data_IF_745154658412
#
_entry.id   IF_745154658412
#
_cell.length_a   1.000
_cell.length_b   1.000
_cell.length_c   1.000
_cell.angle_alpha   90.00
_cell.angle_beta   90.00
_cell.angle_gamma   90.00
#
_symmetry.space_group_name_H-M   'P 1'
#
loop_
_entity.id
_entity.type
_entity.pdbx_description
1 polymer ?
#
# COMPACT_ATOMS: atom_id res chain seq x y z
N UNK A 1 40.93 -25.51 -31.97
CA UNK A 1 41.00 -24.94 -30.53
C UNK A 1 38.99 -24.77 -29.99
N UNK A 2 38.56 -25.83 -29.65
CA UNK A 2 37.35 -26.03 -29.41
C UNK A 2 37.06 -25.75 -27.94
N UNK A 3 36.30 -24.44 -28.21
CA UNK A 3 35.99 -23.51 -26.75
C UNK A 3 34.64 -23.84 -26.78
N UNK A 4 33.74 -25.01 -25.50
CA UNK A 4 33.15 -25.20 -25.27
C UNK A 4 32.18 -24.51 -24.48
N UNK A 5 31.84 -23.28 -24.60
CA UNK A 5 31.15 -22.79 -23.41
C UNK A 5 29.67 -23.35 -23.23
N UNK A 6 29.76 -24.21 -21.74
CA UNK A 6 28.77 -24.91 -21.07
C UNK A 6 27.98 -23.54 -20.48
N UNK A 7 26.65 -23.37 -21.48
CA UNK A 7 25.92 -22.65 -21.24
C UNK A 7 24.54 -23.44 -19.64
N UNK A 8 24.74 -23.37 -18.50
CA UNK A 8 24.02 -24.39 -17.80
C UNK A 8 22.78 -23.79 -17.95
N UNK A 9 21.59 -24.20 -18.54
CA UNK A 9 20.34 -23.75 -18.84
C UNK A 9 19.80 -25.08 -17.86
N UNK A 10 19.46 -24.69 -16.62
CA UNK A 10 18.90 -25.71 -15.68
C UNK A 10 17.25 -25.67 -16.53
N UNK A 11 16.78 -26.18 -17.53
CA UNK A 11 15.50 -26.36 -17.60
C UNK A 11 14.79 -27.12 -17.29
N UNK A 12 14.47 -26.99 -15.78
CA UNK A 12 13.68 -27.91 -15.54
C UNK A 12 12.49 -27.99 -16.31
N UNK A 13 12.41 -29.60 -16.50
CA UNK A 13 11.30 -29.89 -17.48
C UNK A 13 9.92 -29.94 -16.77
N UNK A 14 8.96 -28.82 -17.36
CA UNK A 14 7.55 -29.08 -16.85
C UNK A 14 6.81 -29.99 -17.51
N UNK A 15 6.31 -31.01 -17.43
CA UNK A 15 5.71 -32.03 -18.07
C UNK A 15 4.57 -31.02 -18.89
N UNK A 16 3.61 -30.81 -20.03
CA UNK A 16 2.77 -29.94 -20.52
C UNK A 16 1.94 -30.97 -20.21
N UNK A 17 0.90 -31.42 -19.43
CA UNK A 17 -0.47 -31.89 -19.18
C UNK A 17 -1.48 -31.01 -19.95
N UNK A 18 -1.55 -31.38 -20.99
CA UNK A 18 -2.80 -31.16 -21.83
C UNK A 18 -4.12 -31.33 -20.96
N UNK A 19 -4.76 -30.36 -20.42
CA UNK A 19 -6.36 -30.35 -19.72
C UNK A 19 -6.99 -30.56 -21.24
N UNK A 20 -7.87 -31.69 -21.41
CA UNK A 20 -8.83 -31.41 -21.66
C UNK A 20 -10.17 -30.93 -21.49
N UNK A 21 -10.96 -30.17 -22.06
CA UNK A 21 -12.03 -29.76 -21.54
C UNK A 21 -12.95 -30.34 -20.99
N UNK A 22 -13.34 -30.51 -20.10
CA UNK A 22 -14.85 -30.99 -19.36
C UNK A 22 -15.87 -30.49 -19.33
N UNK A 23 -17.16 -30.78 -19.69
CA UNK A 23 -18.12 -29.93 -20.10
C UNK A 23 -18.60 -29.17 -18.76
N UNK A 24 -19.68 -27.99 -19.40
CA UNK A 24 -19.90 -26.69 -18.91
C UNK A 24 -20.50 -26.79 -17.40
N UNK A 25 -19.99 -26.75 -16.58
CA UNK A 25 -20.89 -26.38 -14.84
C UNK A 25 -20.87 -24.82 -15.36
N UNK A 26 -22.16 -24.19 -14.79
CA UNK A 26 -21.69 -22.71 -14.94
C UNK A 26 -21.70 -22.86 -13.39
N UNK A 27 -20.37 -22.90 -12.94
CA UNK A 27 -19.97 -22.45 -11.67
C UNK A 27 -20.00 -20.45 -11.85
N UNK A 28 -20.84 -20.11 -11.03
CA UNK A 28 -20.62 -18.93 -10.55
C UNK A 28 -19.49 -18.59 -10.27
N UNK A 29 -18.67 -17.63 -10.99
CA UNK A 29 -17.77 -16.98 -10.82
C UNK A 29 -17.50 -16.58 -8.92
N UNK A 30 -16.94 -17.11 -8.48
CA UNK A 30 -16.48 -16.61 -7.29
C UNK A 30 -15.85 -15.89 -6.56
N UNK A 31 -16.32 -14.80 -6.94
CA UNK A 31 -15.37 -13.41 -6.70
C UNK A 31 -14.58 -13.27 -5.00
N UNK A 32 -13.99 -12.74 -4.50
CA UNK A 32 -13.07 -12.73 -3.79
C UNK A 32 -13.89 -11.46 -3.23
N UNK A 33 -14.49 -11.69 -1.89
CA UNK A 33 -15.34 -10.92 -0.85
C UNK A 33 -14.40 -9.62 -0.59
N UNK A 34 -13.42 -9.63 -0.05
CA UNK A 34 -11.96 -9.55 0.24
C UNK A 34 -10.88 -9.08 -0.31
N UNK A 35 -10.01 -8.17 -0.60
CA UNK A 35 -8.75 -7.82 -1.33
C UNK A 35 -8.38 -6.92 -0.19
N UNK A 36 -6.98 -7.83 -0.23
CA UNK A 36 -5.71 -7.11 0.65
C UNK A 36 -4.13 -7.10 0.00
N UNK A 37 -4.50 -5.90 -0.47
CA UNK A 37 -3.39 -5.21 -0.95
C UNK A 37 -1.85 -4.83 -0.30
N UNK A 38 -0.95 -5.20 -0.74
CA UNK A 38 0.25 -5.26 0.37
C UNK A 38 1.48 -4.16 -0.78
N UNK A 39 1.81 -3.86 -0.43
CA UNK A 39 3.21 -2.61 -1.27
C UNK A 39 4.47 -2.71 -0.54
N UNK A 40 5.26 -2.90 -0.69
CA UNK A 40 6.07 -2.70 -0.32
C UNK A 40 6.87 -1.91 -1.03
N UNK A 41 7.04 -0.38 -0.91
CA UNK A 41 7.64 0.58 -1.85
C UNK A 41 9.12 0.21 -2.15
N UNK A 42 9.66 0.31 -3.38
CA UNK A 42 11.03 0.01 -4.14
C UNK A 42 11.60 -1.23 -3.40
N UNK A 43 10.47 -2.23 -3.21
CA UNK A 43 10.73 -3.61 -2.98
C UNK A 43 10.81 -4.88 -4.30
N UNK A 44 11.68 -4.41 -4.91
CA UNK A 44 12.16 -5.56 -6.45
C UNK A 44 12.50 -6.56 -5.99
N UNK A 45 13.02 -7.59 -6.96
CA UNK A 45 13.90 -8.59 -6.68
C UNK A 45 14.66 -8.76 -5.82
N UNK A 46 15.33 -7.87 -6.12
CA UNK A 46 16.95 -7.84 -5.49
C UNK A 46 16.61 -7.26 -3.55
N UNK A 47 15.55 -6.84 -3.79
CA UNK A 47 15.16 -6.45 -2.37
C UNK A 47 15.13 -7.72 -1.54
N UNK A 48 13.97 -8.81 -2.32
CA UNK A 48 13.48 -9.45 -1.40
C UNK A 48 14.41 -10.83 -1.37
N UNK A 49 15.48 -11.20 -2.20
CA UNK A 49 16.48 -11.90 -2.42
C UNK A 49 17.37 -11.41 -1.18
N UNK A 50 17.80 -10.18 -0.81
CA UNK A 50 18.49 -9.41 0.41
C UNK A 50 17.82 -9.95 1.75
N UNK A 51 16.76 -9.70 1.91
CA UNK A 51 15.66 -10.28 3.52
C UNK A 51 15.55 -12.07 3.31
N UNK A 52 15.66 -12.29 2.16
CA UNK A 52 15.68 -13.90 2.27
C UNK A 52 16.99 -14.38 2.81
N UNK A 53 18.23 -13.88 1.92
CA UNK A 53 19.79 -13.98 2.77
C UNK A 53 20.02 -13.57 4.34
N UNK A 54 18.84 -12.84 4.74
CA UNK A 54 19.55 -12.18 6.08
C UNK A 54 18.44 -12.65 6.60
N UNK A 55 17.59 -13.32 6.77
CA UNK A 55 16.43 -14.01 7.61
C UNK A 55 16.54 -15.37 8.08
N UNK A 56 16.94 -15.79 9.32
CA UNK A 56 17.24 -17.10 9.33
C UNK A 56 15.97 -18.16 9.47
N UNK A 57 14.76 -17.78 9.20
CA UNK A 57 13.56 -18.52 8.89
C UNK A 57 12.90 -18.02 7.58
N UNK A 58 12.35 -18.96 6.20
CA UNK A 58 12.03 -18.55 5.28
C UNK A 58 10.57 -17.82 5.55
N UNK A 59 10.68 -16.69 4.63
CA UNK A 59 9.73 -15.15 4.49
C UNK A 59 7.95 -15.45 4.42
N UNK A 60 7.43 -15.06 4.63
CA UNK A 60 5.97 -15.32 4.73
C UNK A 60 5.24 -15.13 2.81
N UNK A 61 6.47 -14.20 1.98
CA UNK A 61 6.13 -13.88 0.70
C UNK A 61 6.41 -15.29 0.25
N UNK A 62 7.31 -15.93 0.43
CA UNK A 62 7.65 -17.10 -0.09
C UNK A 62 6.43 -18.09 -0.27
N UNK A 63 5.25 -17.57 0.52
CA UNK A 63 4.25 -18.84 0.67
C UNK A 63 3.11 -18.69 -0.58
N UNK A 64 3.21 -17.35 -1.15
CA UNK A 64 2.62 -17.03 -2.42
C UNK A 64 2.38 -17.94 -3.75
N UNK A 65 1.59 -18.69 -3.72
CA UNK A 65 1.34 -19.65 -4.90
C UNK A 65 1.68 -19.22 -6.61
N UNK A 66 1.34 -17.78 -6.39
CA UNK A 66 1.08 -17.08 -8.32
C UNK A 66 1.82 -15.96 -7.90
N UNK A 67 3.13 -15.98 -8.87
CA UNK A 67 4.26 -15.34 -9.00
C UNK A 67 3.66 -14.54 -10.89
N UNK A 68 3.63 -12.94 -10.71
CA UNK A 68 3.88 -12.15 -12.04
C UNK A 68 4.93 -11.28 -12.16
N UNK A 69 4.85 -10.62 -13.56
CA UNK A 69 6.26 -9.87 -13.73
C UNK A 69 5.44 -9.14 -13.92
N UNK A 70 5.79 -7.34 -13.73
CA UNK A 70 4.82 -6.50 -14.19
C UNK A 70 5.87 -4.90 -14.27
N UNK A 71 5.11 -4.29 -15.98
CA UNK A 71 6.22 -3.64 -16.08
C UNK A 71 5.62 -1.80 -15.50
N UNK A 72 6.43 -0.95 -14.91
CA UNK A 72 5.91 -0.19 -14.34
C UNK A 72 5.92 0.86 -14.24
N UNK A 73 6.69 1.61 -16.23
CA UNK A 73 7.00 2.50 -15.92
C UNK A 73 5.63 3.57 -16.11
N UNK A 74 5.63 4.54 -15.92
CA UNK A 74 4.83 5.62 -16.06
C UNK A 74 4.56 6.40 -17.48
N UNK A 75 3.31 7.15 -17.29
CA UNK A 75 2.99 7.81 -19.18
C UNK A 75 4.45 8.64 -19.51
N UNK A 76 4.87 9.28 -18.88
CA UNK A 76 6.41 10.34 -19.19
C UNK A 76 7.44 10.01 -19.41
N UNK A 77 8.05 8.29 -18.66
CA UNK A 77 9.11 8.15 -18.35
C UNK A 77 9.19 6.60 -17.87
N UNK A 78 10.27 5.97 -18.95
CA UNK A 78 10.41 4.46 -18.62
C UNK A 78 10.48 4.30 -17.24
N UNK A 79 11.18 4.98 -16.21
CA UNK A 79 11.29 4.77 -14.63
C UNK A 79 9.98 5.75 -13.91
N UNK A 80 9.15 5.19 -13.32
CA UNK A 80 8.18 5.96 -12.39
C UNK A 80 8.30 6.02 -11.47
N UNK A 81 8.02 7.26 -10.48
CA UNK A 81 7.26 7.76 -9.50
C UNK A 81 6.97 6.82 -8.55
N UNK A 82 6.87 6.80 -7.38
CA UNK A 82 6.08 6.20 -6.44
C UNK A 82 4.32 6.41 -6.66
N UNK A 83 4.19 7.64 -7.24
CA UNK A 83 2.75 8.36 -7.80
C UNK A 83 2.32 8.12 -8.65
N UNK A 84 2.87 8.09 -9.78
CA UNK A 84 2.22 7.72 -10.94
C UNK A 84 2.24 5.51 -10.75
N UNK A 85 2.94 5.29 -10.02
CA UNK A 85 2.99 4.06 -10.19
C UNK A 85 1.64 3.67 -9.23
N UNK A 86 1.89 4.15 -7.65
CA UNK A 86 0.40 3.94 -7.28
C UNK A 86 -0.78 4.13 -7.86
N UNK A 87 -1.10 5.22 -8.60
CA UNK A 87 -2.21 5.51 -9.30
C UNK A 87 -2.27 4.73 -10.25
N UNK A 88 -1.59 3.58 -11.24
CA UNK A 88 -1.47 2.60 -12.08
C UNK A 88 -2.31 1.52 -11.09
N UNK A 89 -1.68 1.51 -10.14
CA UNK A 89 -2.65 0.41 -9.03
C UNK A 89 -3.93 0.30 -8.52
N UNK A 90 -4.24 1.96 -8.20
CA UNK A 90 -5.30 2.07 -7.91
C UNK A 90 -6.60 2.57 -8.94
N UNK A 91 -6.14 3.15 -9.74
CA UNK A 91 -6.82 3.79 -10.84
C UNK A 91 -6.84 2.88 -12.03
N UNK A 92 -5.85 2.10 -12.46
CA UNK A 92 -6.11 1.29 -13.74
C UNK A 92 -5.44 1.78 -14.46
N UNK A 93 -4.82 2.93 -14.87
CA UNK A 93 -4.29 3.72 -15.79
C UNK A 93 -2.89 4.12 -15.55
N UNK A 94 -2.35 4.39 -16.61
CA UNK A 94 -0.90 4.72 -16.82
C UNK A 94 -0.86 6.50 -16.78
N UNK A 95 -0.24 7.37 -15.70
CA UNK A 95 -0.19 8.85 -15.41
C UNK A 95 1.41 9.22 -15.88
N UNK A 96 1.34 10.70 -15.16
CA UNK A 96 2.78 11.36 -15.29
C UNK A 96 3.75 11.21 -13.69
N UNK A 97 5.05 11.71 -13.65
CA UNK A 97 5.64 11.13 -12.84
C UNK A 97 5.11 12.16 -11.60
N UNK A 98 4.77 11.75 -10.22
CA UNK A 98 4.46 12.84 -9.59
C UNK A 98 2.74 13.23 -9.38
N UNK A 99 1.59 12.29 -10.26
CA UNK A 99 0.43 12.59 -10.58
C UNK A 99 -0.08 11.42 -9.50
N UNK A 100 -1.16 12.28 -8.73
CA UNK A 100 -1.98 11.10 -7.43
C UNK A 100 -3.61 11.18 -8.05
N UNK A 101 -3.75 10.31 -8.56
CA UNK A 101 -5.61 9.66 -8.50
C UNK A 101 -5.81 10.15 -9.83
N UNK A 102 -4.94 10.82 -11.05
CA UNK A 102 -5.22 11.78 -12.05
C UNK A 102 -4.69 10.96 -13.60
N UNK A 103 -6.00 10.85 -14.61
CA UNK A 103 -4.72 10.37 -15.64
C UNK A 103 -3.75 11.51 -16.19
N UNK A 104 -3.41 10.97 -17.58
CA UNK A 104 -1.94 11.87 -18.65
C UNK A 104 -2.83 13.13 -18.30
N UNK A 105 -4.00 13.22 -18.93
CA UNK A 105 -4.40 14.15 -19.23
C UNK A 105 -5.14 15.42 -17.77
N UNK A 106 -4.31 15.02 -16.66
CA UNK A 106 -5.06 15.48 -15.63
C UNK A 106 -6.23 15.44 -14.74
N UNK A 107 -7.08 14.75 -15.77
CA UNK A 107 -8.33 14.38 -14.79
C UNK A 107 -8.55 13.47 -13.73
N UNK A 108 -9.23 13.74 -12.92
CA UNK A 108 -9.61 12.45 -11.92
C UNK A 108 -10.11 11.52 -12.22
N UNK A 109 -9.26 9.72 -11.68
CA UNK A 109 -9.69 9.17 -12.13
C UNK A 109 -10.19 8.30 -10.58
N UNK A 110 -11.22 7.69 -10.51
CA UNK A 110 -11.81 6.49 -9.45
C UNK A 110 -10.67 5.34 -9.32
N UNK A 111 -10.40 5.32 -7.89
CA UNK A 111 -9.24 4.58 -7.37
C UNK A 111 -10.56 3.07 -6.81
N UNK A 112 -9.70 1.78 -6.65
CA UNK A 112 -10.22 0.68 -6.29
C UNK A 112 -11.39 0.99 -4.91
N UNK A 113 -10.62 2.10 -4.04
CA UNK A 113 -10.87 2.01 -2.53
C UNK A 113 -12.01 3.06 -2.86
N UNK A 114 -12.23 4.37 -4.19
CA UNK A 114 -13.51 5.13 -3.97
C UNK A 114 -14.61 3.68 -4.67
N UNK A 115 -14.21 2.58 -5.22
CA UNK A 115 -14.85 1.82 -5.93
C UNK A 115 -15.63 1.08 -5.03
N UNK A 116 -14.83 0.32 -3.67
CA UNK A 116 -15.19 -0.35 -3.11
C UNK A 116 -16.31 0.57 -1.83
N UNK A 117 -16.04 1.58 -1.55
CA UNK A 117 -16.85 2.11 -0.78
C UNK A 117 -17.96 2.90 -1.28
N UNK A 118 -18.25 2.88 -2.56
CA UNK A 118 -19.32 2.65 -3.77
C UNK A 118 -20.41 1.96 -3.56
N UNK A 119 -19.59 0.51 -3.72
CA UNK A 119 -19.80 -0.75 -3.78
C UNK A 119 -21.00 -1.16 -2.29
N UNK A 120 -20.02 -0.66 -1.04
CA UNK A 120 -20.95 -0.62 0.53
C UNK A 120 -19.64 -1.23 0.86
N UNK A 121 -18.41 -1.36 0.36
CA UNK A 121 -17.27 -2.08 1.10
C UNK A 121 -16.72 -1.25 2.07
N UNK A 122 -16.15 -2.40 3.24
CA UNK A 122 -15.48 -1.46 4.08
C UNK A 122 -13.92 -0.99 3.51
N UNK A 123 -13.33 0.14 3.94
CA UNK A 123 -12.24 0.21 3.35
C UNK A 123 -11.17 0.82 4.50
N UNK A 124 -10.04 0.17 4.00
CA UNK A 124 -8.74 0.45 4.90
C UNK A 124 -7.42 1.11 3.83
N UNK A 125 -6.72 2.02 4.46
CA UNK A 125 -5.26 2.47 4.55
C UNK A 125 -4.39 2.92 5.47
N UNK A 126 -3.49 2.09 5.31
CA UNK A 126 -1.66 2.01 6.22
C UNK A 126 -0.77 1.83 5.56
N UNK A 127 0.10 3.13 6.50
CA UNK A 127 0.92 3.22 5.26
C UNK A 127 2.33 3.52 6.58
N UNK A 128 3.47 3.19 7.06
CA UNK A 128 4.57 3.25 7.30
C UNK A 128 5.07 5.17 7.30
N UNK A 129 4.91 5.66 5.88
CA UNK A 129 4.96 6.98 6.20
C UNK A 129 3.82 7.63 6.48
N UNK A 130 4.32 9.05 6.36
CA UNK A 130 2.41 10.02 6.17
C UNK A 130 1.30 9.67 5.42
N UNK A 131 0.22 9.68 6.01
CA UNK A 131 -0.68 9.31 5.41
C UNK A 131 -1.03 9.84 4.03
N UNK A 132 -0.83 10.98 3.90
CA UNK A 132 -0.66 11.86 2.40
C UNK A 132 0.58 11.68 1.98
N UNK A 133 1.55 10.37 1.77
CA UNK A 133 2.53 10.56 1.18
C UNK A 133 1.51 9.81 -0.40
N UNK A 134 2.73 9.87 -1.54
CA UNK A 134 2.25 9.27 -2.60
C UNK A 134 1.34 7.88 -2.85
N UNK A 135 1.95 7.23 -2.40
CA UNK A 135 1.84 5.62 -2.51
C UNK A 135 -0.04 5.50 -1.68
N UNK A 136 -0.15 6.00 -0.44
CA UNK A 136 -1.36 5.70 0.32
C UNK A 136 -2.37 6.94 -0.39
N UNK A 137 -2.29 8.19 -0.92
CA UNK A 137 -2.35 9.03 -1.48
C UNK A 137 -3.65 8.61 -2.85
N UNK A 138 -2.70 7.75 -3.62
CA UNK A 138 -2.97 8.04 -4.92
C UNK A 138 -4.37 6.95 -4.84
N UNK A 139 -4.85 6.51 -3.62
CA UNK A 139 -6.00 5.28 -3.19
C UNK A 139 -6.87 6.01 -3.02
N UNK A 140 -7.26 7.79 -2.57
CA UNK A 140 -7.98 8.22 -1.95
C UNK A 140 -7.85 9.93 -2.22
N UNK A 141 -7.06 10.63 -2.93
CA UNK A 141 -7.10 11.72 -3.33
C UNK A 141 -6.58 11.62 -4.93
N UNK A 142 -7.04 13.02 -5.29
CA UNK A 142 -6.67 13.41 -6.28
C UNK A 142 -5.88 14.75 -6.74
N UNK A 143 -4.54 14.84 -7.19
CA UNK A 143 -3.88 16.13 -7.42
C UNK A 143 -2.20 15.66 -8.68
N UNK A 144 -2.51 16.57 -9.19
CA UNK A 144 -1.63 16.68 -10.22
C UNK A 144 0.08 16.79 -9.75
N UNK A 145 0.15 16.90 -8.09
CA UNK A 145 1.36 16.44 -7.54
C UNK A 145 1.19 16.61 -6.08
N UNK A 146 2.13 14.80 -6.06
CA UNK A 146 2.43 14.33 -5.09
C UNK A 146 3.23 14.87 -3.53
N UNK A 147 3.13 16.31 -4.06
CA UNK A 147 3.59 17.35 -3.05
C UNK A 147 3.02 18.05 -2.72
N UNK A 148 1.22 18.55 -3.07
CA UNK A 148 0.25 18.95 -2.38
C UNK A 148 -0.41 18.36 -0.78
N UNK A 149 0.11 17.98 -0.21
CA UNK A 149 -0.44 17.12 1.42
C UNK A 149 -1.40 17.72 2.07
N UNK A 150 -1.35 19.31 2.17
CA UNK A 150 -2.41 19.74 3.06
C UNK A 150 -3.89 19.79 1.73
N UNK A 151 -3.57 19.25 0.12
CA UNK A 151 -4.66 19.82 -0.12
C UNK A 151 -5.35 17.93 -0.28
N UNK A 152 -4.11 17.04 -0.65
CA UNK A 152 -4.50 15.50 -0.53
C UNK A 152 -5.02 15.01 1.08
N UNK A 153 -4.76 15.91 2.27
CA UNK A 153 -5.50 15.50 3.30
C UNK A 153 -6.65 15.78 3.63
N UNK A 154 -7.08 17.11 2.70
CA UNK A 154 -8.63 17.23 2.87
C UNK A 154 -9.45 16.02 1.87
N UNK A 155 -8.82 15.49 0.83
CA UNK A 155 -9.52 14.34 0.41
C UNK A 155 -9.93 13.21 1.01
N UNK A 156 -9.17 13.42 2.37
CA UNK A 156 -9.58 12.13 3.37
C UNK A 156 -11.06 12.07 3.86
N UNK A 157 -11.45 13.88 3.68
CA UNK A 157 -12.80 14.19 4.22
C UNK A 157 -13.70 14.25 3.43
N UNK A 158 -13.63 13.86 2.32
CA UNK A 158 -14.49 13.71 0.77
C UNK A 158 -14.67 12.49 0.63
N UNK A 159 -13.82 11.47 0.88
CA UNK A 159 -14.33 9.65 0.51
C UNK A 159 -14.43 9.77 1.82
N UNK A 160 -15.56 8.22 2.44
CA UNK A 160 -15.90 8.13 3.47
C UNK A 160 -15.24 6.62 4.35
N UNK A 161 -13.91 6.58 3.97
CA UNK A 161 -13.17 5.39 4.12
C UNK A 161 -13.11 5.05 6.12
N UNK A 162 -13.53 4.00 5.98
CA UNK A 162 -13.44 3.26 7.45
C UNK A 162 -12.29 3.68 8.29
N UNK A 163 -11.34 3.47 7.89
CA UNK A 163 -9.65 3.46 8.64
C UNK A 163 -8.62 3.93 7.98
N UNK A 164 -7.99 4.31 8.04
CA UNK A 164 -6.74 5.03 7.55
C UNK A 164 -5.80 5.68 8.51
N UNK A 165 -4.55 4.86 8.91
CA UNK A 165 -3.55 5.00 9.91
C UNK A 165 -2.33 5.52 9.49
N UNK A 166 -1.57 6.28 9.60
CA UNK A 166 -0.22 6.82 9.15
C UNK A 166 0.43 7.77 9.92
N UNK A 167 1.46 8.10 9.94
CA UNK A 167 2.06 9.31 10.03
C UNK A 167 1.51 11.05 9.57
N UNK A 168 1.86 12.03 9.51
CA UNK A 168 1.73 13.15 8.69
C UNK A 168 0.43 14.14 9.57
N UNK A 169 0.33 13.98 11.12
CA UNK A 169 -0.45 14.86 11.50
C UNK A 169 -0.42 16.18 11.36
N UNK A 170 0.91 16.78 11.09
CA UNK A 170 0.65 18.28 10.72
C UNK A 170 0.06 18.61 9.60
N UNK A 171 -0.35 17.96 8.10
CA UNK A 171 -1.18 18.07 7.54
C UNK A 171 -2.40 18.16 8.28
N UNK A 172 -2.57 17.92 8.95
CA UNK A 172 -4.34 17.47 9.36
C UNK A 172 -4.45 18.92 10.53
N UNK A 173 -3.49 19.36 11.20
CA UNK A 173 -3.72 20.44 12.37
C UNK A 173 -2.36 21.56 11.97
N UNK A 174 -1.49 21.58 11.36
CA UNK A 174 -1.14 22.63 11.72
C UNK A 174 -0.93 22.83 9.97
N UNK A 175 -2.28 23.72 9.71
CA UNK A 175 -2.21 24.10 8.28
C UNK A 175 -1.80 25.36 8.35
N UNK A 176 -1.78 25.43 6.27
CA UNK A 176 -1.59 27.19 6.19
C UNK A 176 -2.70 27.68 6.15
N UNK A 177 -3.93 27.35 5.84
CA UNK A 177 -4.95 27.82 6.11
C UNK A 177 -5.62 27.71 7.39
N UNK A 178 -5.23 27.32 8.15
CA UNK A 178 -5.44 27.22 10.02
C UNK A 178 -6.62 26.57 10.21
N UNK A 179 -7.27 25.64 8.81
CA UNK A 179 -8.14 24.46 9.35
C UNK A 179 -7.41 23.32 10.04
N UNK A 180 -8.56 23.24 11.17
CA UNK A 180 -8.49 21.42 11.51
C UNK A 180 -9.12 20.37 10.97
N UNK A 181 -8.19 19.63 10.67
CA UNK A 181 -9.06 18.69 10.28
C UNK A 181 -9.26 17.85 11.07
N UNK A 182 -8.98 18.02 12.21
CA UNK A 182 -8.88 16.93 13.29
C UNK A 182 -10.47 16.42 13.72
N UNK A 183 -10.87 18.28 14.18
CA UNK A 183 -12.44 18.33 14.48
C UNK A 183 -13.04 18.28 13.29
N UNK A 184 -12.99 18.30 11.99
CA UNK A 184 -14.14 17.67 11.19
C UNK A 184 -14.27 16.40 11.09
N UNK A 185 -12.81 15.65 10.75
CA UNK A 185 -12.80 14.43 11.31
C UNK A 185 -14.17 13.79 12.25
N UNK A 186 -13.87 14.33 13.35
CA UNK A 186 -14.78 14.04 14.48
C UNK A 186 -16.24 14.25 14.40
N UNK A 187 -16.26 15.35 13.39
CA UNK A 187 -17.55 15.89 13.04
C UNK A 187 -18.17 14.65 12.04
N UNK A 188 -17.43 13.87 11.64
CA UNK A 188 -17.88 12.60 10.44
C UNK A 188 -17.56 11.74 11.27
N UNK A 189 -17.68 11.25 12.57
CA UNK A 189 -17.53 10.06 13.50
C UNK A 189 -16.50 9.48 13.52
N UNK A 190 -15.18 9.79 13.18
CA UNK A 190 -13.48 9.52 13.07
C UNK A 190 -13.48 9.31 14.61
N UNK A 191 -12.67 8.11 15.34
CA UNK A 191 -11.97 8.10 16.33
C UNK A 191 -10.53 8.78 16.06
N UNK A 192 -10.18 9.46 16.60
CA UNK A 192 -8.74 10.51 16.07
C UNK A 192 -7.91 9.79 17.13
N UNK A 193 -6.97 8.70 16.20
CA UNK A 193 -5.53 8.32 17.16
C UNK A 193 -4.51 9.03 17.13
N UNK A 194 -3.81 9.18 18.10
CA UNK A 194 -2.59 9.85 17.87
C UNK A 194 -1.31 9.11 18.75
N UNK A 195 -1.55 8.27 19.27
CA UNK A 195 -0.56 7.17 19.97
C UNK A 195 -1.01 5.78 19.60
N UNK A 196 -0.29 5.14 18.62
CA UNK A 196 -0.23 3.33 18.67
C UNK A 196 -0.88 2.43 19.61
N UNK A 197 -0.32 3.16 20.75
CA UNK A 197 -0.39 2.13 21.96
C UNK A 197 -2.17 2.45 22.35
N UNK A 198 -3.04 3.07 22.20
CA UNK A 198 -4.10 3.91 22.20
C UNK A 198 -5.10 2.87 21.33
N UNK A 199 -4.87 2.41 19.92
CA UNK A 199 -5.05 1.68 19.23
C UNK A 199 -6.02 0.40 19.76
N UNK A 200 -5.47 -0.13 20.91
CA UNK A 200 -5.88 -1.04 21.20
C UNK A 200 -7.32 -1.32 22.32
N UNK A 201 -7.70 0.17 22.26
CA UNK A 201 -8.96 0.43 22.48
C UNK A 201 -10.25 0.84 21.94
N UNK A 202 -9.74 1.36 20.38
CA UNK A 202 -11.00 1.38 19.93
C UNK A 202 -11.35 -0.46 18.90
N UNK A 203 -12.80 -0.80 19.63
CA UNK A 203 -13.50 -1.40 18.84
C UNK A 203 -14.19 -1.58 17.87
N UNK A 204 -14.53 -0.43 17.57
CA UNK A 204 -15.20 -0.72 16.28
C UNK A 204 -15.59 1.32 15.61
N UNK A 205 -16.31 1.02 14.61
CA UNK A 205 -16.53 2.81 14.06
C UNK A 205 -14.84 2.60 13.24
N UNK A 206 -14.99 3.73 12.85
CA UNK A 206 -14.23 5.10 11.67
C UNK A 206 -13.04 5.09 12.70
N UNK A 207 -11.98 5.26 12.09
CA UNK A 207 -10.08 4.99 12.77
C UNK A 207 -9.42 6.59 11.79
N UNK A 208 -9.26 7.46 12.56
CA UNK A 208 -8.50 8.17 12.07
C UNK A 208 -7.02 8.58 12.23
N UNK A 209 -6.13 7.58 12.45
CA UNK A 209 -4.73 7.53 12.93
C UNK A 209 -3.57 8.12 12.21
N UNK A 210 -3.63 8.82 13.10
CA UNK A 210 -2.56 10.29 13.20
C UNK A 210 -1.29 9.98 13.82
N UNK A 211 -0.26 8.91 13.88
CA UNK A 211 0.52 8.42 14.95
C UNK A 211 1.49 8.96 15.24
N UNK A 212 2.01 10.14 14.18
CA UNK A 212 3.29 10.76 14.24
C UNK A 212 2.90 12.21 14.00
N UNK A 213 3.70 12.97 14.05
CA UNK A 213 3.75 14.45 13.53
C UNK A 213 4.02 14.59 11.88
N UNK A 214 5.40 13.41 11.46
CA UNK A 214 5.87 13.29 10.55
C UNK A 214 5.34 11.48 9.83
N UNK A 215 6.56 11.56 9.11
CA UNK A 215 6.62 10.04 8.44
C UNK A 215 6.93 8.96 10.56
N UNK A 216 6.12 7.92 10.13
CA UNK A 216 7.45 7.10 11.41
C UNK A 216 8.98 7.04 11.23
N UNK A 217 9.39 6.86 12.63
CA UNK A 217 10.74 6.46 12.43
C UNK A 217 11.11 4.99 11.38
N UNK A 218 12.66 5.01 11.18
CA UNK A 218 12.49 4.09 10.47
C UNK A 218 13.11 2.95 11.22
N UNK A 219 12.14 1.66 11.00
CA UNK A 219 12.84 -0.02 11.76
C UNK A 219 14.48 0.69 12.30
N UNK A 220 15.68 1.09 11.56
CA UNK A 220 16.76 0.80 12.10
C UNK A 220 17.19 1.72 13.14
N UNK A 221 16.00 2.84 13.46
CA UNK A 221 15.96 4.09 14.08
C UNK A 221 14.97 3.26 15.49
N UNK A 222 14.66 2.35 15.59
CA UNK A 222 13.59 1.96 16.26
C UNK A 222 12.48 2.11 16.08
N UNK A 223 11.95 2.38 15.38
CA UNK A 223 10.53 2.19 15.08
C UNK A 223 9.57 1.18 16.20
N UNK A 224 8.83 1.23 16.83
CA UNK A 224 8.10 -0.06 17.41
C UNK A 224 7.34 -0.47 16.26
N UNK A 225 6.38 -1.65 16.72
CA UNK A 225 5.86 -2.25 16.23
C UNK A 225 4.36 -1.42 15.49
N UNK A 226 4.52 -0.29 15.38
CA UNK A 226 3.27 0.78 15.18
C UNK A 226 2.54 -0.10 13.45
N UNK A 227 3.60 -0.46 12.71
CA UNK A 227 2.71 -0.62 11.07
C UNK A 227 2.32 -2.07 11.14
N UNK A 228 2.42 -2.76 11.81
CA UNK A 228 1.90 -4.33 12.30
C UNK A 228 0.66 -3.59 12.88
N UNK A 229 0.60 -3.43 14.34
CA UNK A 229 -0.31 -3.04 15.17
C UNK A 229 -1.45 -2.21 14.34
N UNK A 230 -1.59 -1.31 13.51
CA UNK A 230 -1.99 -0.29 12.84
C UNK A 230 -2.66 -1.24 11.28
N UNK A 231 -1.72 -2.60 11.19
CA UNK A 231 -2.33 -3.14 9.95
C UNK A 231 -3.29 -4.30 10.23
N UNK A 232 -2.89 -4.87 11.64
CA UNK A 232 -3.86 -5.89 12.70
C UNK A 232 -5.05 -5.25 13.17
N UNK A 233 -5.18 -3.81 13.13
CA UNK A 233 -5.95 -2.73 13.76
C UNK A 233 -7.15 -2.89 12.57
N UNK A 234 -6.49 -2.13 11.49
CA UNK A 234 -7.26 -1.71 10.60
C UNK A 234 -7.86 -3.53 9.33
N UNK A 235 -7.33 -4.29 10.10
CA UNK A 235 -8.12 -5.50 9.43
C UNK A 235 -9.18 -5.74 10.54
N UNK A 236 -8.77 -5.97 11.78
CA UNK A 236 -9.84 -5.89 12.67
C UNK A 236 -11.33 -4.97 12.49
N UNK A 237 -10.80 -4.05 12.00
CA UNK A 237 -11.94 -2.92 12.10
C UNK A 237 -13.34 -3.75 10.46
N UNK A 238 -12.13 -3.53 9.19
CA UNK A 238 -12.85 -3.55 8.21
C UNK A 238 -13.89 -5.18 8.03
N UNK A 239 -12.77 -5.83 8.60
CA UNK A 239 -13.06 -7.36 8.05
C UNK A 239 -14.50 -7.78 9.19
N UNK A 240 -14.89 -7.08 10.07
CA UNK A 240 -16.58 -6.85 10.34
C UNK A 240 -17.63 -6.56 9.41
N UNK A 241 -17.44 -5.94 8.20
CA UNK A 241 -18.40 -5.77 7.20
C UNK A 241 -18.81 -6.99 6.26
N UNK A 242 -19.80 -7.48 6.41
CA UNK A 242 -20.73 -8.42 6.18
C UNK A 242 -20.31 -8.36 4.62
N UNK A 243 -20.27 -7.52 3.89
CA UNK A 243 -20.57 -7.58 2.44
C UNK A 243 -18.98 -7.64 1.98
N UNK A 244 -17.95 -7.12 2.93
CA UNK A 244 -16.65 -7.51 2.47
C UNK A 244 -15.90 -6.35 2.76
N UNK A 245 -14.40 -6.24 2.29
CA UNK A 245 -13.01 -4.64 2.13
C UNK A 245 -12.50 -5.17 0.93
N UNK A 246 -11.86 -3.86 1.81
CA UNK A 246 -10.64 -3.61 0.37
C UNK A 246 -9.96 -2.69 1.31
N UNK A 247 -8.22 -3.63 1.34
CA UNK A 247 -7.25 -3.34 2.36
C UNK A 247 -6.39 -2.81 1.75
N UNK A 248 -5.33 -1.77 1.86
CA UNK A 248 -3.95 -1.41 1.21
C UNK A 248 -2.97 -1.27 2.63
N UNK A 249 -1.67 -1.90 2.26
CA UNK A 249 -1.20 -0.99 3.60
C UNK A 249 0.26 -0.86 2.53
N UNK A 250 0.67 0.04 3.10
CA UNK A 250 2.56 0.90 2.38
C UNK A 250 3.39 0.39 4.00
N UNK A 251 4.28 -0.43 3.53
CA UNK A 251 5.87 -0.52 3.94
C UNK A 251 6.76 0.42 3.07
N UNK A 252 6.55 1.49 3.32
CA UNK A 252 6.65 3.01 2.53
C UNK A 252 8.52 2.93 2.54
N UNK A 253 9.06 3.03 3.65
CA UNK A 253 10.45 2.89 3.84
C UNK A 253 11.61 1.99 3.36
N UNK A 254 10.98 0.88 2.58
CA UNK A 254 12.24 -0.13 1.93
C UNK A 254 12.92 0.93 1.14
N UNK A 255 12.24 1.66 0.19
CA UNK A 255 12.33 2.39 -1.25
C UNK A 255 13.38 3.39 -0.12
N UNK A 256 13.41 4.23 0.76
CA UNK A 256 14.41 5.31 1.31
C UNK A 256 15.47 4.73 2.19
N UNK A 257 15.37 3.39 2.42
CA UNK A 257 16.78 2.86 2.53
C UNK A 257 17.37 2.47 1.23
N UNK A 258 16.90 2.09 0.03
CA UNK A 258 17.57 2.07 -1.14
C UNK A 258 17.73 3.15 -1.72
N UNK A 259 17.52 4.52 -1.42
CA UNK A 259 17.25 5.98 -1.65
C UNK A 259 19.11 6.12 -0.97
N UNK A 260 18.66 5.93 0.67
CA UNK A 260 19.92 6.24 1.21
C UNK A 260 21.30 5.50 1.26
N UNK A 261 20.93 3.77 0.24
CA UNK A 261 21.82 2.90 -0.16
C UNK A 261 22.48 2.27 1.17
N UNK A 262 21.23 2.07 2.11
CA UNK A 262 21.70 1.19 3.69
C UNK A 262 20.95 0.54 3.21
N UNK A 263 21.58 -1.18 2.68
CA UNK A 263 21.08 -2.22 2.75
C UNK A 263 20.86 -2.49 4.44
N UNK A 264 21.32 -2.58 5.50
CA UNK A 264 20.73 -2.68 6.87
C UNK A 264 19.28 -2.16 7.05
N UNK A 265 19.08 -0.62 6.59
CA UNK A 265 17.42 -0.22 6.49
C UNK A 265 16.79 -0.58 5.95
N UNK A 266 17.14 -1.15 4.09
CA UNK A 266 16.22 -2.29 3.24
C UNK A 266 15.73 -3.27 3.53
N UNK A 267 16.61 -4.31 4.50
CA UNK A 267 16.39 -5.20 4.86
C UNK A 267 15.73 -5.23 5.78
N UNK A 268 15.58 -4.02 7.44
CA UNK A 268 15.35 -4.00 8.02
C UNK A 268 13.28 -3.82 8.13
N UNK A 269 13.34 -3.05 7.20
CA UNK A 269 11.93 -2.88 7.01
C UNK A 269 11.34 -3.91 6.05
N UNK A 270 11.73 -4.66 5.04
CA UNK A 270 11.35 -5.48 4.42
C UNK A 270 11.21 -6.84 5.61
N UNK A 271 11.61 -6.61 6.19
CA UNK A 271 11.22 -8.22 7.25
C UNK A 271 10.70 -8.02 8.21
N UNK A 272 10.22 -6.46 8.18
CA UNK A 272 9.14 -5.85 9.38
C UNK A 272 7.91 -6.19 8.53
N UNK A 273 7.98 -5.72 7.25
CA UNK A 273 6.72 -5.83 6.33
C UNK A 273 6.27 -7.02 6.31
N UNK A 274 6.98 -8.23 6.06
CA UNK A 274 6.86 -9.82 5.69
C UNK A 274 5.98 -10.40 6.84
N UNK A 275 6.10 -9.47 7.89
CA UNK A 275 5.03 -10.14 9.17
C UNK A 275 3.90 -9.71 9.20
N UNK A 276 3.58 -9.22 8.53
CA UNK A 276 1.64 -7.96 8.56
C UNK A 276 1.52 -8.99 7.12
#
# INVERSE_FOLDING_TARGET
>A
MNIFIALWVVAGSSLITSYSQLPGNSNQEKYPKNIILLIGDGMGLAQVQAAMGASDEPLNIERCEQVGLIKTSSSSDYITDSAAGATAFACGVKTFNGAIGVDADSSNVKSILEFAEAAGLATGLVASSTITHATPASFIAHNVSRGNHEAIALDFLETDIDVFMGGGLKYFNDRKDQADLLEQLRNKNYQIVLNADDLSSVKEGKIAGLLHEKNFKSRIKGRDDVLIKSSVKAIEIVSKDEDGFFFMNDGSQIDWGGHDKDIKYVVTELLEFDII
#
